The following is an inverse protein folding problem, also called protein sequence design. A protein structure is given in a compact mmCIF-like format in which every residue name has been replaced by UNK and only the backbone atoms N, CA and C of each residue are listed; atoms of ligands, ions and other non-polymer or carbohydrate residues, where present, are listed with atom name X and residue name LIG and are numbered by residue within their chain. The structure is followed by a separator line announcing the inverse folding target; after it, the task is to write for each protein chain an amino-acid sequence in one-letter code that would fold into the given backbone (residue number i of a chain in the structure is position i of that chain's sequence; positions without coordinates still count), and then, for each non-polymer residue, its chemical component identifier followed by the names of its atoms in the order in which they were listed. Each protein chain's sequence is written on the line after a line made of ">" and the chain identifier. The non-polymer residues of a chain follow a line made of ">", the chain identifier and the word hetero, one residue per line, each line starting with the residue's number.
data_IF_715411113243
#
_entry.id   IF_715411113243
#
_cell.length_a   1.000
_cell.length_b   1.000
_cell.length_c   1.000
_cell.angle_alpha   90.00
_cell.angle_beta   90.00
_cell.angle_gamma   90.00
#
_symmetry.space_group_name_H-M   'P 1'
#
loop_
_entity.id
_entity.type
_entity.pdbx_description
1 polymer ?
#
# COMPACT_ATOMS: atom_id res chain seq x y z
N UNK A 1 14.97 -30.15 -8.38
CA UNK A 1 14.46 -29.31 -7.16
C UNK A 1 14.55 -28.15 -8.13
N UNK A 2 12.98 -27.45 -8.11
CA UNK A 2 13.29 -26.33 -8.96
C UNK A 2 12.92 -25.64 -7.92
N UNK A 3 13.86 -24.06 -7.36
CA UNK A 3 13.87 -23.09 -6.60
C UNK A 3 12.64 -22.59 -7.14
N UNK A 4 11.44 -22.31 -6.64
CA UNK A 4 10.69 -21.56 -6.66
C UNK A 4 11.10 -19.75 -6.16
N UNK A 5 11.78 -19.44 -6.63
CA UNK A 5 12.15 -17.87 -6.50
C UNK A 5 10.67 -17.52 -6.21
N UNK A 6 10.29 -17.48 -5.22
CA UNK A 6 8.57 -16.55 -4.85
C UNK A 6 9.39 -15.46 -5.19
N UNK A 7 8.62 -14.47 -6.22
CA UNK A 7 9.15 -13.27 -7.00
C UNK A 7 7.60 -12.48 -5.65
N UNK A 8 8.51 -11.73 -4.80
CA UNK A 8 8.18 -11.06 -3.82
C UNK A 8 7.25 -9.67 -3.91
N UNK A 9 6.16 -9.64 -4.35
CA UNK A 9 5.28 -8.44 -5.09
C UNK A 9 5.05 -7.46 -3.89
N UNK A 10 5.05 -6.06 -4.25
CA UNK A 10 4.80 -4.75 -3.64
C UNK A 10 3.79 -3.99 -4.49
N UNK A 11 2.87 -3.25 -3.92
CA UNK A 11 2.31 -2.56 -4.67
C UNK A 11 1.87 -1.45 -3.80
N UNK A 12 1.96 -0.24 -4.46
CA UNK A 12 1.98 1.20 -3.68
C UNK A 12 0.45 1.50 -4.12
N UNK A 13 -0.46 1.92 -3.00
CA UNK A 13 -1.69 2.57 -3.24
C UNK A 13 -1.69 4.30 -3.70
N UNK A 14 -1.78 4.48 -4.77
CA UNK A 14 -1.76 5.87 -5.12
C UNK A 14 -2.53 6.34 -5.92
N UNK A 15 -3.88 5.94 -5.34
CA UNK A 15 -5.08 6.05 -5.81
C UNK A 15 -6.17 7.29 -4.43
N UNK A 16 -6.75 7.95 -4.87
CA UNK A 16 -8.02 8.33 -4.08
C UNK A 16 -7.88 9.83 -4.17
N UNK A 17 -9.35 10.58 -3.93
CA UNK A 17 -9.38 12.05 -4.08
C UNK A 17 -8.52 12.71 -2.33
N UNK A 18 -7.21 13.23 -2.94
CA UNK A 18 -6.72 14.24 -2.10
C UNK A 18 -7.51 15.61 -1.64
N UNK A 19 -9.00 15.13 -1.70
CA UNK A 19 -9.47 16.34 -1.15
C UNK A 19 -9.27 17.12 -0.09
N UNK A 20 -9.23 17.03 0.52
CA UNK A 20 -8.47 17.83 1.53
C UNK A 20 -7.03 18.69 1.76
N UNK A 21 -6.37 18.15 0.68
CA UNK A 21 -5.38 19.11 0.52
C UNK A 21 -4.57 19.68 -1.01
N UNK A 22 -6.09 19.60 -1.31
CA UNK A 22 -6.12 20.31 -2.55
C UNK A 22 -5.43 19.77 -4.00
N UNK A 23 -4.25 19.12 -3.23
CA UNK A 23 -3.10 18.03 -4.27
C UNK A 23 -3.13 17.00 -4.37
N UNK A 24 -2.37 16.36 -5.26
CA UNK A 24 -2.28 15.12 -5.49
C UNK A 24 -1.18 14.02 -4.70
N UNK A 25 -1.22 13.97 -3.27
CA UNK A 25 -0.38 13.82 -2.16
C UNK A 25 0.61 12.88 -2.98
N UNK A 26 0.37 11.92 -4.04
CA UNK A 26 1.33 11.00 -4.84
C UNK A 26 2.52 11.72 -5.44
N UNK A 27 2.12 13.00 -6.12
CA UNK A 27 2.81 13.82 -7.01
C UNK A 27 3.60 15.08 -6.19
N UNK A 28 3.64 14.87 -4.92
CA UNK A 28 3.85 16.07 -4.20
C UNK A 28 5.66 15.77 -3.67
N UNK A 29 6.54 16.46 -3.72
CA UNK A 29 7.79 16.02 -3.77
C UNK A 29 8.20 15.51 -2.14
N UNK A 30 9.06 14.76 -2.32
CA UNK A 30 9.39 13.98 -0.54
C UNK A 30 11.37 14.19 -0.78
N UNK A 31 12.04 14.60 0.08
CA UNK A 31 13.26 14.70 0.21
C UNK A 31 14.08 14.57 -1.20
N UNK A 32 14.70 13.97 -1.94
CA UNK A 32 15.39 14.42 -3.00
C UNK A 32 14.83 13.59 -3.74
N UNK A 33 13.21 13.41 -3.64
CA UNK A 33 12.71 12.43 -5.35
C UNK A 33 11.44 13.90 -5.59
N UNK A 34 11.19 13.57 -6.54
CA UNK A 34 10.48 14.25 -7.40
C UNK A 34 8.69 14.54 -6.91
N UNK A 35 8.87 13.06 -6.42
CA UNK A 35 7.48 12.65 -6.00
C UNK A 35 7.58 11.64 -4.68
N UNK A 36 6.58 11.90 -3.53
CA UNK A 36 6.53 10.49 -2.31
C UNK A 36 6.24 9.27 -3.16
N UNK A 37 5.29 9.20 -4.50
CA UNK A 37 5.40 8.18 -5.04
C UNK A 37 6.56 7.30 -5.96
N UNK A 38 7.24 8.34 -5.86
CA UNK A 38 8.48 7.93 -6.73
C UNK A 38 9.65 7.15 -5.41
N UNK A 39 9.83 8.03 -4.21
CA UNK A 39 10.28 7.70 -2.91
C UNK A 39 9.51 6.44 -2.34
N UNK A 40 8.43 6.16 -2.38
CA UNK A 40 8.37 4.83 -2.04
C UNK A 40 8.50 3.75 -2.93
N UNK A 41 8.47 3.97 -4.32
CA UNK A 41 8.85 3.10 -5.46
C UNK A 41 9.85 2.80 -5.64
N UNK A 42 10.96 3.72 -5.14
CA UNK A 42 12.73 3.22 -4.93
C UNK A 42 13.35 2.53 -3.90
N UNK A 43 12.40 2.62 -3.05
CA UNK A 43 12.40 2.34 -1.24
C UNK A 43 12.27 0.59 -1.52
N UNK A 44 10.57 0.68 -2.07
CA UNK A 44 10.39 -0.83 -2.52
C UNK A 44 10.73 -1.84 -2.99
N UNK A 45 11.63 -1.32 -4.24
CA UNK A 45 12.45 -2.06 -5.04
C UNK A 45 13.91 -2.24 -4.79
N UNK A 46 14.34 -1.65 -3.19
CA UNK A 46 15.11 -2.85 -3.12
C UNK A 46 15.05 -3.95 -2.07
N UNK A 47 13.70 -3.98 -1.92
CA UNK A 47 13.34 -5.27 -0.92
C UNK A 47 12.76 -6.01 -2.05
N UNK A 48 11.74 -5.90 -3.02
CA UNK A 48 10.98 -6.70 -3.62
C UNK A 48 11.30 -6.56 -4.78
N UNK A 49 11.04 -7.80 -5.41
CA UNK A 49 11.32 -8.44 -7.41
C UNK A 49 10.46 -7.18 -7.86
N UNK A 50 9.54 -7.13 -8.13
CA UNK A 50 8.22 -6.42 -8.54
C UNK A 50 7.65 -5.54 -7.67
N UNK A 51 7.54 -4.30 -7.82
CA UNK A 51 6.56 -2.64 -7.41
C UNK A 51 6.12 -2.58 -8.51
N UNK A 52 5.07 -2.54 -7.87
CA UNK A 52 3.80 -1.45 -8.94
C UNK A 52 3.27 0.00 -7.89
N UNK A 53 2.43 0.39 -8.80
CA UNK A 53 1.54 1.72 -8.22
C UNK A 53 -0.07 1.52 -8.48
N UNK A 54 -0.74 1.14 -8.04
CA UNK A 54 -2.59 1.15 -8.12
C UNK A 54 -2.67 2.73 -8.40
N UNK A 55 -3.14 3.17 -9.21
CA UNK A 55 -3.77 4.21 -9.58
C UNK A 55 -5.01 4.17 -10.83
N UNK A 56 -5.70 5.28 -11.01
CA UNK A 56 -6.71 5.41 -12.01
C UNK A 56 -6.07 6.21 -13.12
N UNK A 57 -5.35 6.53 -13.56
CA UNK A 57 -4.58 7.16 -14.69
C UNK A 57 -2.74 7.21 -14.29
N UNK A 58 -2.03 7.21 -15.78
CA UNK A 58 -1.18 7.63 -15.65
C UNK A 58 -0.48 8.84 -15.40
N UNK A 59 -0.27 9.05 -14.45
CA UNK A 59 0.05 10.43 -13.65
C UNK A 59 1.78 10.74 -13.42
N UNK A 60 2.77 9.54 -13.57
CA UNK A 60 4.06 9.64 -13.03
C UNK A 60 5.00 10.22 -14.24
N UNK A 61 5.74 11.04 -13.60
CA UNK A 61 6.98 11.54 -14.71
C UNK A 61 8.41 10.18 -14.88
N UNK A 62 8.21 9.39 -13.53
CA UNK A 62 9.86 8.48 -13.93
C UNK A 62 8.92 6.99 -14.42
N UNK A 63 9.88 5.81 -14.85
CA UNK A 63 9.75 4.95 -15.14
C UNK A 63 8.68 3.87 -14.06
N UNK A 64 7.64 3.32 -14.59
CA UNK A 64 7.05 2.48 -13.13
C UNK A 64 6.03 1.74 -14.17
N UNK A 65 6.11 0.27 -12.86
CA UNK A 65 4.41 0.01 -13.41
C UNK A 65 3.46 -0.04 -12.87
N UNK A 66 2.20 0.10 -13.56
CA UNK A 66 1.46 0.12 -13.29
C UNK A 66 0.36 -0.52 -13.15
N UNK A 67 -0.51 -0.49 -12.34
CA UNK A 67 -2.08 -1.01 -12.27
C UNK A 67 -3.29 -0.25 -12.36
N UNK A 68 -4.01 -0.72 -13.15
CA UNK A 68 -5.26 0.35 -13.15
C UNK A 68 -6.69 -0.05 -12.75
N UNK A 69 -7.17 1.01 -11.87
CA UNK A 69 -8.39 0.39 -11.30
C UNK A 69 -9.48 -0.29 -12.71
N UNK A 70 -10.04 -1.38 -12.66
CA UNK A 70 -10.72 -2.29 -13.48
C UNK A 70 -12.42 -1.41 -13.32
N UNK A 71 -12.48 -1.34 -12.17
CA UNK A 71 -14.18 -1.06 -12.09
C UNK A 71 -14.23 0.95 -11.98
N UNK A 72 -15.58 1.48 -11.96
CA UNK A 72 -16.12 2.72 -12.28
C UNK A 72 -15.80 3.26 -11.04
N UNK A 73 -15.95 2.34 -9.91
CA UNK A 73 -16.03 2.73 -8.13
C UNK A 73 -14.44 3.08 -7.80
N UNK A 74 -14.52 4.53 -7.34
CA UNK A 74 -13.46 4.39 -6.56
C UNK A 74 -13.27 4.16 -5.14
N UNK A 75 -12.41 3.11 -4.61
CA UNK A 75 -12.10 2.42 -3.31
C UNK A 75 -10.96 1.71 -3.18
N UNK A 76 -10.32 1.77 -2.19
CA UNK A 76 -9.37 0.84 -1.61
C UNK A 76 -9.61 -0.54 -2.14
N UNK A 77 -11.12 -1.16 -2.16
CA UNK A 77 -11.61 -2.12 -2.03
C UNK A 77 -11.40 -2.92 -3.47
N UNK A 78 -11.74 -1.68 -4.73
CA UNK A 78 -11.46 -1.60 -6.13
C UNK A 78 -10.19 -2.19 -6.65
N UNK A 79 -9.14 -1.43 -5.70
CA UNK A 79 -7.60 -1.04 -6.37
C UNK A 79 -7.15 -2.53 -5.99
N UNK A 80 -7.53 -2.87 -4.90
CA UNK A 80 -7.55 -4.47 -4.57
C UNK A 80 -7.66 -5.63 -5.22
N UNK A 81 -8.69 -5.53 -6.15
CA UNK A 81 -9.88 -6.46 -6.33
C UNK A 81 -8.58 -6.54 -7.74
N UNK A 82 -8.63 -5.23 -8.84
CA UNK A 82 -8.04 -4.78 -9.73
C UNK A 82 -6.21 -5.00 -9.50
N UNK A 83 -5.43 -5.32 -8.65
CA UNK A 83 -4.13 -5.69 -8.57
C UNK A 83 -4.91 -7.28 -8.16
N UNK A 84 -4.84 -7.92 -7.63
CA UNK A 84 -5.45 -9.48 -8.09
C UNK A 84 -6.30 -10.35 -9.35
N UNK A 85 -6.41 -9.40 -9.84
CA UNK A 85 -6.49 -9.45 -11.56
C UNK A 85 -5.56 -9.10 -12.26
N UNK A 86 -4.64 -8.61 -11.90
CA UNK A 86 -3.52 -8.51 -12.66
C UNK A 86 -1.73 -9.11 -12.40
N UNK A 87 -1.91 -9.41 -10.88
CA UNK A 87 -0.88 -9.70 -10.88
C UNK A 87 -0.76 -11.18 -10.72
N UNK A 88 0.36 -12.02 -11.11
CA UNK A 88 0.20 -13.73 -11.16
C UNK A 88 0.81 -14.39 -9.77
N UNK A 89 0.99 -12.92 -8.83
CA UNK A 89 1.57 -13.79 -7.35
C UNK A 89 0.41 -14.05 -7.14
N UNK A 90 0.59 -15.21 -5.85
CA UNK A 90 -0.58 -15.00 -4.82
C UNK A 90 -0.75 -14.09 -3.70
N UNK A 91 0.48 -13.82 -3.31
CA UNK A 91 0.64 -12.72 -2.28
C UNK A 91 1.19 -11.32 -2.71
N UNK A 92 0.80 -10.13 -1.85
CA UNK A 92 1.70 -8.91 -2.41
C UNK A 92 1.31 -8.26 -1.16
N UNK A 93 2.59 -7.53 -1.38
CA UNK A 93 2.76 -6.33 -0.02
C UNK A 93 2.02 -5.43 -0.52
N UNK A 94 1.26 -4.59 0.02
CA UNK A 94 0.30 -3.61 -0.25
C UNK A 94 0.66 -2.37 0.79
N UNK A 95 0.73 -1.23 -0.33
CA UNK A 95 1.93 0.02 0.96
C UNK A 95 0.73 1.28 0.45
N UNK A 96 0.08 1.87 1.62
CA UNK A 96 -0.40 3.15 1.13
C UNK A 96 0.20 3.88 0.91
N UNK A 97 0.49 5.47 0.00
CA UNK A 97 1.32 6.35 -0.73
C UNK A 97 1.17 7.45 0.69
N UNK A 98 0.36 7.38 1.25
CA UNK A 98 0.28 8.32 2.56
C UNK A 98 1.14 7.99 3.64
N UNK A 99 1.78 6.46 3.78
CA UNK A 99 2.83 6.78 4.50
C UNK A 99 3.78 6.09 4.69
N UNK A 100 4.63 7.46 4.16
CA UNK A 100 6.14 6.88 3.87
C UNK A 100 7.43 6.45 4.78
N UNK A 101 7.15 6.55 5.62
CA UNK A 101 8.34 6.50 7.20
C UNK A 101 7.99 5.02 7.41
N UNK A 102 7.74 3.81 6.76
CA UNK A 102 7.43 2.23 6.63
C UNK A 102 9.17 1.66 6.38
N UNK A 103 9.92 1.82 7.55
CA UNK A 103 11.18 1.07 6.90
C UNK A 103 11.18 -0.47 6.33
N UNK A 104 12.34 -0.92 6.39
CA UNK A 104 12.71 -2.20 5.77
C UNK A 104 12.78 -3.23 6.74
N UNK A 105 13.09 -2.65 8.10
CA UNK A 105 13.14 -3.45 9.20
C UNK A 105 11.82 -3.82 9.59
N UNK A 106 10.78 -2.88 9.37
CA UNK A 106 9.35 -3.19 9.96
C UNK A 106 8.63 -4.26 8.33
N UNK A 107 8.91 -3.93 7.20
CA UNK A 107 8.34 -4.69 5.94
C UNK A 107 8.93 -6.22 6.23
N UNK A 108 10.36 -6.46 6.36
CA UNK A 108 10.85 -7.83 6.65
C UNK A 108 10.02 -8.50 7.79
N UNK A 109 9.67 -7.95 8.71
CA UNK A 109 9.13 -8.66 9.75
C UNK A 109 8.27 -8.92 9.23
N UNK A 110 7.39 -8.28 8.90
CA UNK A 110 5.90 -8.78 8.33
C UNK A 110 5.98 -9.83 7.31
N UNK A 111 7.41 -9.35 6.07
CA UNK A 111 7.30 -10.55 5.33
C UNK A 111 7.28 -12.34 5.80
N UNK A 112 8.80 -12.04 6.97
CA UNK A 112 9.07 -13.05 8.04
C UNK A 112 7.84 -13.73 8.44
N UNK A 113 6.96 -13.13 9.17
CA UNK A 113 5.86 -13.59 10.12
C UNK A 113 4.34 -14.15 9.12
N UNK A 114 4.27 -13.86 7.94
CA UNK A 114 3.31 -14.04 7.40
C UNK A 114 3.19 -15.36 6.90
N UNK A 115 2.70 -16.34 7.51
CA UNK A 115 1.97 -17.94 6.17
C UNK A 115 1.12 -17.78 5.24
N UNK A 116 0.10 -18.16 5.17
CA UNK A 116 -0.84 -18.27 4.22
C UNK A 116 -2.01 -17.29 4.55
N UNK A 117 -1.82 -16.91 5.50
CA UNK A 117 -3.11 -15.77 5.87
C UNK A 117 -2.74 -14.24 5.61
N UNK A 118 -3.55 -13.96 5.78
CA UNK A 118 -3.23 -11.97 5.49
C UNK A 118 -2.86 -11.22 6.56
N UNK A 119 -1.92 -10.65 6.40
CA UNK A 119 -1.21 -9.74 7.73
C UNK A 119 -1.46 -8.41 7.47
N UNK A 120 -1.78 -7.57 8.50
CA UNK A 120 -2.18 -6.51 8.43
C UNK A 120 -1.53 -5.92 9.74
N UNK A 121 -1.15 -4.73 9.08
CA UNK A 121 -0.07 -4.08 10.68
C UNK A 121 -1.08 -3.36 11.32
N UNK A 122 -0.91 -3.17 12.80
CA UNK A 122 -1.52 -2.60 13.98
C UNK A 122 -0.28 -1.47 14.75
N UNK A 123 -0.91 -0.03 14.17
CA UNK A 123 -0.02 0.78 14.97
C UNK A 123 -0.91 1.15 16.35
N UNK A 124 -0.06 2.09 17.20
CA UNK A 124 -0.95 2.55 18.26
C UNK A 124 -2.21 3.50 17.80
N UNK A 125 -2.72 3.77 16.47
CA UNK A 125 -3.37 4.28 16.10
C UNK A 125 -4.56 3.40 15.91
N UNK A 126 -3.97 2.54 15.59
CA UNK A 126 -4.76 1.04 15.37
C UNK A 126 -4.45 0.40 13.61
N UNK A 127 -5.55 -0.33 13.40
CA UNK A 127 -5.26 -1.08 12.12
C UNK A 127 -4.97 -0.31 10.91
N UNK A 128 -3.84 -0.66 10.63
CA UNK A 128 -3.54 -0.03 9.10
C UNK A 128 -3.97 -1.09 8.08
N UNK A 129 -5.12 -1.10 7.31
CA UNK A 129 -5.09 -1.63 6.28
C UNK A 129 -4.34 -2.15 5.01
N UNK A 130 -4.23 -0.21 4.48
CA UNK A 130 -3.28 -0.21 3.47
C UNK A 130 -1.82 -0.47 3.85
N UNK A 131 -0.88 -1.17 4.95
CA UNK A 131 0.22 -1.88 5.13
C UNK A 131 -0.29 -3.02 5.71
N UNK A 132 0.25 -3.87 4.90
CA UNK A 132 0.09 -5.45 4.95
C UNK A 132 0.53 -6.00 4.06
N UNK A 133 0.27 -7.56 4.16
CA UNK A 133 0.32 -8.63 3.08
C UNK A 133 -0.46 -9.31 3.33
N UNK A 134 -1.55 -9.47 1.71
CA UNK A 134 -2.72 -9.33 1.05
C UNK A 134 -2.75 -10.78 0.00
N UNK A 135 -3.30 -12.16 0.66
CA UNK A 135 -3.38 -12.91 -0.54
C UNK A 135 -4.73 -13.07 -0.99
N UNK A 136 -4.16 -13.69 -2.52
CA UNK A 136 -4.93 -13.68 -3.56
C UNK A 136 -6.67 -14.23 -2.81
N UNK A 137 -6.20 -15.22 -2.07
CA UNK A 137 -7.85 -16.13 -1.71
C UNK A 137 -8.83 -14.64 -1.13
N UNK A 138 -8.20 -13.49 -0.73
CA UNK A 138 -9.59 -12.59 -0.28
C UNK A 138 -10.43 -11.93 -1.62
N UNK A 139 -10.07 -12.51 -3.13
CA UNK A 139 -10.00 -12.29 -4.19
C UNK A 139 -11.79 -12.09 -4.03
N UNK A 140 -12.36 -13.21 -4.06
CA UNK A 140 -14.29 -13.84 -3.95
C UNK A 140 -14.81 -13.11 -2.99
N UNK A 141 -14.58 -12.83 -1.78
CA UNK A 141 -15.03 -12.12 -0.82
C UNK A 141 -15.18 -10.58 -1.35
N UNK A 142 -13.92 -10.03 -1.96
CA UNK A 142 -13.76 -8.95 -1.94
C UNK A 142 -14.59 -8.34 -3.57
N UNK A 143 -14.89 -9.24 -4.36
CA UNK A 143 -15.91 -9.19 -5.50
C UNK A 143 -17.31 -9.15 -4.87
N UNK A 144 -17.54 -10.16 -4.00
CA UNK A 144 -19.63 -10.38 -3.31
C UNK A 144 -19.19 -8.47 -2.80
N UNK A 145 -18.14 -8.09 -2.07
CA UNK A 145 -18.37 -6.80 -1.46
C UNK A 145 -18.74 -5.90 -2.20
N UNK A 146 -18.26 -6.16 -3.63
CA UNK A 146 -18.18 -4.88 -3.99
C UNK A 146 -19.42 -5.12 -4.85
N UNK A 147 -20.01 -5.98 -5.07
CA UNK A 147 -21.64 -6.24 -6.05
C UNK A 147 -22.65 -5.91 -4.55
N UNK A 148 -22.24 -5.86 -3.63
CA UNK A 148 -23.02 -5.12 -1.94
C UNK A 148 -22.91 -4.19 -1.98
N UNK A 149 -22.36 -3.74 -2.97
CA UNK A 149 -21.70 -1.69 -2.77
C UNK A 149 -20.69 -1.74 -1.26
N UNK A 150 -20.87 -2.41 -0.50
CA UNK A 150 -19.68 -2.27 0.70
C UNK A 150 -18.17 -2.22 0.59
N UNK A 151 -17.65 -1.05 0.25
CA UNK A 151 -16.29 -0.72 -0.40
C UNK A 151 -15.34 -0.98 1.04
N UNK A 152 -15.75 -1.02 2.07
CA UNK A 152 -15.21 -0.86 3.60
C UNK A 152 -13.90 -2.33 3.88
N UNK A 153 -12.35 -1.71 3.29
CA UNK A 153 -11.32 -2.62 3.69
C UNK A 153 -11.52 -3.04 5.15
N UNK A 154 -11.82 -2.78 6.22
CA UNK A 154 -11.94 -2.75 7.57
C UNK A 154 -12.90 -4.09 7.44
N UNK A 155 -14.20 -3.95 6.65
CA UNK A 155 -15.02 -5.08 6.88
C UNK A 155 -14.69 -6.64 6.49
N UNK A 156 -14.11 -6.66 4.85
CA UNK A 156 -13.22 -7.48 4.24
C UNK A 156 -12.28 -8.39 5.54
N UNK A 157 -11.25 -7.20 5.90
CA UNK A 157 -10.79 -7.79 6.68
C UNK A 157 -11.16 -8.59 8.11
N UNK A 158 -11.76 -8.48 8.46
CA UNK A 158 -12.62 -9.02 9.74
C UNK A 158 -13.14 -10.28 9.03
N UNK A 159 -14.06 -10.12 8.06
CA UNK A 159 -14.77 -11.65 7.28
C UNK A 159 -13.77 -12.26 6.32
N UNK A 160 -12.39 -12.39 6.23
CA UNK A 160 -11.02 -12.46 5.60
C UNK A 160 -10.18 -13.41 6.87
N UNK A 161 -10.62 -12.99 8.21
CA UNK A 161 -10.19 -13.36 9.11
C UNK A 161 -8.51 -13.49 9.35
N UNK A 162 -8.45 -12.15 8.85
CA UNK A 162 -6.65 -11.68 8.77
C UNK A 162 -5.98 -11.50 10.23
N UNK A 163 -5.11 -11.78 10.23
CA UNK A 163 -3.92 -11.65 11.02
C UNK A 163 -3.13 -10.28 11.20
N UNK A 164 -2.94 -10.07 12.69
CA UNK A 164 -2.65 -8.42 13.03
C UNK A 164 -1.42 -8.44 13.98
N UNK A 165 -0.53 -7.79 13.37
CA UNK A 165 1.21 -7.31 13.77
C UNK A 165 0.82 -6.39 14.48
N UNK A 166 1.18 -6.03 15.93
CA UNK A 166 1.51 -4.80 16.48
C UNK A 166 2.65 -4.73 16.16
N UNK A 167 3.39 -2.97 15.67
CA UNK A 167 4.20 -2.08 15.74
C UNK A 167 4.21 -1.07 16.82
N UNK A 168 4.98 -1.08 17.73
CA UNK A 168 4.72 -0.06 18.64
C UNK A 168 5.72 0.97 17.80
N UNK A 169 5.79 1.58 17.06
CA UNK A 169 6.08 2.75 16.00
C UNK A 169 5.61 4.20 15.44
N UNK A 170 5.10 4.75 16.17
CA UNK A 170 3.81 5.75 16.21
C UNK A 170 4.52 6.70 14.42
N UNK A 171 5.70 7.02 14.93
CA UNK A 171 5.80 7.78 13.57
C UNK A 171 6.37 7.26 12.11
N UNK A 172 6.65 5.87 12.34
CA UNK A 172 6.68 4.79 10.90
C UNK A 172 5.49 5.26 10.66
N UNK A 173 3.95 5.09 10.99
CA UNK A 173 2.72 4.78 10.75
C UNK A 173 2.11 6.34 10.81
N UNK A 174 2.65 7.26 10.54
CA UNK A 174 2.45 8.97 10.61
C UNK A 174 1.95 9.41 9.25
N UNK A 175 0.71 9.30 9.44
CA UNK A 175 0.21 9.79 7.70
C UNK A 175 0.34 11.56 7.16
N UNK A 176 0.72 11.51 6.21
CA UNK A 176 0.65 12.51 5.66
C UNK A 176 -0.82 12.98 4.94
N UNK A 177 -1.47 13.89 5.94
CA UNK A 177 -2.86 13.32 5.33
C UNK A 177 -3.32 15.15 5.46
N UNK A 178 -2.40 16.16 5.67
CA UNK A 178 -3.00 17.29 5.72
C UNK A 178 -1.34 17.90 5.16
N UNK A 179 -1.24 19.14 4.59
CA UNK A 179 0.17 19.79 4.07
C UNK A 179 0.87 20.54 5.31
N UNK A 180 0.56 20.38 6.96
CA UNK A 180 1.16 20.54 7.96
C UNK A 180 1.60 19.09 8.07
N UNK A 181 1.61 18.14 8.30
CA UNK A 181 1.77 16.55 8.30
C UNK A 181 3.25 16.49 7.36
N UNK A 182 2.83 16.89 5.84
CA UNK A 182 4.00 16.89 4.73
C UNK A 182 5.08 17.91 5.47
N UNK A 183 4.37 19.15 6.03
CA UNK A 183 5.74 20.10 5.98
C UNK A 183 6.49 19.86 7.21
N UNK A 184 6.07 19.22 8.24
CA UNK A 184 6.55 18.33 9.22
C UNK A 184 7.68 17.79 8.63
N UNK A 185 6.97 16.71 7.66
CA UNK A 185 7.85 15.03 7.53
C UNK A 185 9.07 15.44 6.48
N UNK A 186 9.19 16.80 6.01
CA UNK A 186 10.21 17.56 5.18
C UNK A 186 11.37 18.06 6.43
N UNK A 187 10.76 18.94 7.03
CA UNK A 187 11.72 18.85 7.93
C UNK A 187 12.75 18.48 8.90
N UNK A 188 11.92 16.92 9.65
CA UNK A 188 12.64 16.07 9.60
C UNK A 188 14.12 14.77 8.89
N UNK A 189 13.24 15.07 7.74
CA UNK A 189 14.13 14.42 6.80
C UNK A 189 15.25 15.31 5.99
N UNK A 190 15.21 16.99 6.02
CA UNK A 190 16.09 17.60 5.84
C UNK A 190 17.02 17.59 6.37
N UNK A 191 16.98 17.18 8.13
CA UNK A 191 18.07 16.97 9.31
C UNK A 191 18.84 15.54 8.82
N UNK A 192 18.39 14.75 8.34
CA UNK A 192 19.24 13.41 8.04
C UNK A 192 19.79 13.24 6.71
#
# INVERSE_FOLDING_TARGET
>A
MINSQNNRVAVIFAGGKSSRMGEDKSLMPFGNYNTIAEYQYKKLSKIFDKVYISTKEDKFDFEVNLIYDKYPDSSPLVALISIFETIKEDKCFILGVDIPFIDEVIINNMLNKVDDNILIAESPNGIEPLCGVYNRSILPLAKELLEDKNHRLMYLLKKSEAEYIYIDNQEAFKNLNFIEDYKEALSKRLLQ
#
